data_IF_720884143947
#
_entry.id   IF_720884143947
#
_cell.length_a   1.000
_cell.length_b   1.000
_cell.length_c   1.000
_cell.angle_alpha   90.00
_cell.angle_beta   90.00
_cell.angle_gamma   90.00
#
_symmetry.space_group_name_H-M   'P 1'
#
loop_
_entity.id
_entity.type
_entity.pdbx_description
1 polymer ?
#
# COMPACT_ATOMS: atom_id res chain seq x y z
N UNK A 1 -27.66 8.60 -24.21
CA UNK A 1 -27.37 9.13 -22.27
C UNK A 1 -27.13 7.95 -21.91
N UNK A 2 -26.67 6.61 -22.43
CA UNK A 2 -25.82 6.00 -21.44
C UNK A 2 -24.54 6.34 -22.02
N UNK A 3 -24.13 7.25 -22.76
CA UNK A 3 -22.36 7.19 -22.74
C UNK A 3 -21.93 8.17 -21.17
N UNK A 4 -22.90 8.67 -21.14
CA UNK A 4 -22.19 9.61 -19.75
C UNK A 4 -21.69 9.44 -18.30
N UNK A 5 -22.17 8.14 -18.38
CA UNK A 5 -21.68 7.13 -17.00
C UNK A 5 -20.68 6.61 -17.33
N UNK A 6 -20.36 6.66 -18.31
CA UNK A 6 -18.55 5.71 -18.89
C UNK A 6 -17.55 6.32 -18.92
N UNK A 7 -16.96 6.93 -18.06
CA UNK A 7 -16.24 7.76 -17.33
C UNK A 7 -15.37 7.05 -16.10
N UNK A 8 -15.52 5.35 -16.42
CA UNK A 8 -14.40 4.95 -15.55
C UNK A 8 -13.24 5.00 -16.39
N UNK A 9 -12.64 5.78 -16.18
CA UNK A 9 -11.35 6.41 -16.75
C UNK A 9 -10.32 5.97 -16.69
N UNK A 10 -9.91 4.78 -17.74
CA UNK A 10 -8.54 3.91 -17.17
C UNK A 10 -7.27 4.98 -17.10
N UNK A 11 -7.21 6.01 -17.28
CA UNK A 11 -5.94 6.43 -16.72
C UNK A 11 -6.10 6.91 -15.46
N UNK A 12 -7.43 7.26 -14.74
CA UNK A 12 -7.88 7.81 -13.32
C UNK A 12 -7.32 5.93 -12.60
N UNK A 13 -7.88 4.82 -13.25
CA UNK A 13 -7.71 3.56 -12.67
C UNK A 13 -5.88 3.71 -12.79
N UNK A 14 -5.50 3.48 -13.76
CA UNK A 14 -3.94 3.61 -13.38
C UNK A 14 -3.51 4.64 -12.54
N UNK A 15 -3.97 5.64 -12.02
CA UNK A 15 -3.23 7.16 -11.22
C UNK A 15 -3.40 5.87 -9.88
N UNK A 16 -4.34 5.45 -9.61
CA UNK A 16 -4.78 4.94 -8.49
C UNK A 16 -3.82 3.52 -8.28
N UNK A 17 -3.55 3.08 -9.19
CA UNK A 17 -2.76 1.63 -8.81
C UNK A 17 -1.79 2.48 -8.33
N UNK A 18 -0.94 3.22 -9.41
CA UNK A 18 0.81 3.84 -8.87
C UNK A 18 0.44 4.51 -7.55
N UNK A 19 -0.44 5.56 -7.16
CA UNK A 19 -0.82 5.94 -5.74
C UNK A 19 -1.07 4.68 -4.96
N UNK A 20 -1.54 3.57 -5.12
CA UNK A 20 -1.61 2.51 -4.48
C UNK A 20 -0.57 1.85 -3.85
N UNK A 21 0.48 1.66 -4.94
CA UNK A 21 1.85 1.09 -5.10
C UNK A 21 2.42 2.30 -4.01
N UNK A 22 2.68 3.24 -4.29
CA UNK A 22 3.51 4.64 -3.87
C UNK A 22 3.15 4.20 -2.18
N UNK A 23 1.45 4.14 -1.88
CA UNK A 23 1.41 3.77 -0.50
C UNK A 23 2.29 2.41 0.13
N UNK A 24 2.25 1.66 -0.70
CA UNK A 24 2.54 0.12 -0.38
C UNK A 24 4.29 0.70 -0.20
N UNK A 25 4.67 1.14 -0.81
CA UNK A 25 6.23 1.34 -0.51
C UNK A 25 6.56 2.42 1.08
N UNK A 26 5.54 3.83 0.99
CA UNK A 26 5.57 4.06 2.44
C UNK A 26 5.37 3.57 3.46
N UNK A 27 4.45 2.90 3.32
CA UNK A 27 4.30 1.23 4.59
C UNK A 27 5.49 0.77 4.80
N UNK A 28 6.10 0.14 3.94
CA UNK A 28 7.08 -0.55 4.27
C UNK A 28 8.69 -0.14 4.55
N UNK A 29 8.78 1.79 4.40
CA UNK A 29 9.82 2.23 5.06
C UNK A 29 9.46 2.87 6.19
N UNK A 30 8.15 3.30 6.53
CA UNK A 30 7.78 3.56 8.00
C UNK A 30 7.88 2.34 8.94
N UNK A 31 7.46 1.23 8.20
CA UNK A 31 7.87 -0.21 9.53
C UNK A 31 9.21 -0.67 9.53
N UNK A 32 9.79 -0.09 8.44
CA UNK A 32 11.50 -0.50 8.72
C UNK A 32 12.21 0.45 9.61
N UNK A 33 11.65 1.87 9.51
CA UNK A 33 12.32 2.70 9.94
C UNK A 33 12.10 2.66 11.80
N UNK A 34 10.67 2.46 11.84
CA UNK A 34 9.69 2.54 13.33
C UNK A 34 10.76 1.42 14.25
N UNK A 35 10.92 -0.02 13.32
CA UNK A 35 11.05 -1.40 14.22
C UNK A 35 13.18 -0.99 14.20
N UNK A 36 13.79 -0.06 13.76
CA UNK A 36 15.17 0.09 14.17
C UNK A 36 14.90 1.11 15.15
N UNK A 37 14.09 1.63 15.51
CA UNK A 37 14.30 2.18 16.85
C UNK A 37 14.23 1.13 18.15
N UNK A 38 13.76 -0.22 18.17
CA UNK A 38 13.35 -1.05 19.02
C UNK A 38 12.12 -0.62 19.81
N UNK A 39 11.61 0.54 19.83
CA UNK A 39 9.98 0.63 20.72
C UNK A 39 9.22 -0.30 19.86
N UNK A 40 9.05 -0.79 18.74
CA UNK A 40 8.16 -1.15 18.09
C UNK A 40 8.38 -2.47 17.33
N UNK A 41 7.32 -3.61 17.22
CA UNK A 41 7.15 -4.60 16.94
C UNK A 41 6.61 -4.78 15.84
N UNK A 42 7.32 -6.08 15.00
CA UNK A 42 6.06 -6.32 13.85
C UNK A 42 5.24 -7.37 14.70
N UNK A 43 3.86 -7.04 14.14
CA UNK A 43 2.40 -7.69 14.60
C UNK A 43 2.54 -8.48 13.48
N UNK A 44 2.38 -8.32 12.25
CA UNK A 44 2.11 -9.64 10.73
C UNK A 44 3.46 -10.81 11.15
N UNK A 45 2.84 -11.64 11.36
CA UNK A 45 3.33 -13.03 10.94
C UNK A 45 4.30 -13.41 10.31
N UNK A 46 3.44 -13.05 8.86
CA UNK A 46 3.96 -13.39 7.76
C UNK A 46 5.06 -12.49 7.75
N UNK A 47 4.91 -10.74 8.17
CA UNK A 47 6.12 -10.18 7.90
C UNK A 47 7.53 -9.88 8.92
N UNK A 48 7.04 -10.69 10.23
CA UNK A 48 8.17 -10.55 10.97
C UNK A 48 9.35 -11.28 10.59
N UNK A 49 9.21 -12.67 9.88
CA UNK A 49 10.31 -13.03 9.06
C UNK A 49 10.71 -12.90 7.87
N UNK A 50 10.09 -11.91 7.30
CA UNK A 50 10.46 -11.31 5.88
C UNK A 50 11.03 -9.93 6.28
N UNK A 51 11.30 -8.85 7.68
CA UNK A 51 11.76 -8.08 7.49
C UNK A 51 13.23 -8.16 8.31
N UNK A 52 13.68 -9.26 8.58
CA UNK A 52 15.36 -9.86 8.85
C UNK A 52 15.87 -9.89 7.80
N UNK A 53 15.58 -10.20 6.85
CA UNK A 53 15.69 -10.35 5.27
C UNK A 53 15.92 -9.23 4.31
N UNK A 54 16.69 -8.18 4.50
CA UNK A 54 16.45 -7.11 3.56
C UNK A 54 16.07 -7.39 1.53
N UNK A 55 16.65 -9.03 1.18
CA UNK A 55 16.15 -9.35 0.18
C UNK A 55 14.41 -10.14 -0.23
N UNK A 56 13.79 -10.43 0.48
CA UNK A 56 12.68 -11.23 0.77
C UNK A 56 11.61 -9.72 0.99
N UNK A 57 12.54 -9.26 2.21
CA UNK A 57 11.33 -7.69 2.09
C UNK A 57 11.52 -7.15 0.92
N UNK A 58 12.63 -6.95 0.17
CA UNK A 58 12.33 -5.96 -1.08
C UNK A 58 11.26 -6.50 -2.30
N UNK A 59 11.50 -8.09 -2.24
CA UNK A 59 10.98 -8.97 -3.20
C UNK A 59 9.68 -9.49 -2.78
N UNK A 60 8.94 -9.49 -1.58
CA UNK A 60 7.04 -9.45 -1.26
C UNK A 60 6.70 -7.96 -1.27
N UNK A 61 7.94 -7.02 -0.32
CA UNK A 61 6.94 -5.32 -0.73
C UNK A 61 7.51 -4.73 -1.71
N UNK A 62 7.92 -4.80 -2.96
CA UNK A 62 8.55 -4.29 -3.49
C UNK A 62 8.00 -4.74 -5.19
N UNK A 63 8.64 -5.68 -5.34
CA UNK A 63 8.30 -6.21 -6.80
C UNK A 63 7.30 -6.87 -6.50
N UNK A 64 6.79 -7.80 -5.71
CA UNK A 64 5.36 -8.59 -6.74
C UNK A 64 4.28 -7.71 -6.12
N UNK A 65 4.42 -6.85 -5.22
CA UNK A 65 3.14 -6.03 -5.72
C UNK A 65 2.81 -5.02 -7.01
N UNK A 66 3.89 -4.66 -6.95
CA UNK A 66 4.20 -3.84 -8.60
C UNK A 66 3.66 -5.05 -9.89
N UNK A 67 4.80 -6.06 -9.82
CA UNK A 67 4.14 -6.92 -10.60
C UNK A 67 2.58 -7.50 -10.55
N UNK A 68 1.71 -7.74 -8.91
CA UNK A 68 0.60 -7.99 -9.33
C UNK A 68 -0.06 -6.58 -9.49
N UNK A 69 0.10 -5.38 -9.58
CA UNK A 69 -1.00 -4.06 -9.33
C UNK A 69 -0.38 -3.76 -10.98
N UNK A 70 0.32 -4.64 -11.76
CA UNK A 70 0.60 -4.55 -13.48
C UNK A 70 -0.34 -5.40 -14.06
N UNK A 71 -0.40 -6.68 -13.82
CA UNK A 71 -1.35 -7.49 -13.84
C UNK A 71 -2.67 -7.58 -13.90
N UNK A 72 -3.09 -6.87 -12.52
CA UNK A 72 -4.32 -6.21 -12.83
C UNK A 72 -4.88 -5.41 -13.50
N UNK A 73 -4.08 -4.26 -13.76
CA UNK A 73 -3.95 -3.18 -14.41
C UNK A 73 -4.01 -3.66 -16.02
N UNK A 74 -3.46 -4.76 -16.36
CA UNK A 74 -3.52 -5.00 -17.74
C UNK A 74 -4.71 -5.92 -17.93
N UNK A 75 -5.09 -6.65 -16.49
CA UNK A 75 -6.51 -7.67 -17.19
C UNK A 75 -7.22 -6.25 -17.29
N UNK A 76 -7.82 -5.10 -16.49
CA UNK A 76 -8.49 -4.43 -16.52
C UNK A 76 -8.72 -3.52 -17.76
N UNK A 77 -7.29 -3.21 -18.30
CA UNK A 77 -7.33 -2.50 -19.76
C UNK A 77 -8.44 -3.24 -20.99
N UNK A 78 -8.37 -4.64 -21.00
CA UNK A 78 -8.55 -6.16 -21.81
C UNK A 78 -9.86 -6.36 -21.17
N UNK A 79 -10.35 -6.43 -20.56
CA UNK A 79 -11.85 -6.35 -20.40
C UNK A 79 -12.79 -5.89 -20.34
N UNK A 80 -13.61 -6.55 -19.91
CA UNK A 80 -14.83 -5.74 -19.76
C UNK A 80 -15.57 -3.99 -19.13
N UNK A 81 -16.99 -3.32 -19.18
CA UNK A 81 -16.76 -2.70 -18.31
C UNK A 81 -17.51 -2.85 -16.89
N UNK A 82 -17.41 -4.02 -16.61
CA UNK A 82 -17.73 -4.58 -15.38
C UNK A 82 -16.31 -4.99 -14.69
N UNK A 83 -15.61 -5.58 -15.69
CA UNK A 83 -13.78 -5.85 -14.88
C UNK A 83 -13.66 -4.47 -14.27
N UNK A 84 -13.46 -2.98 -15.01
CA UNK A 84 -13.11 -2.07 -14.89
C UNK A 84 -13.90 -1.70 -14.00
N UNK A 85 -15.63 -1.99 -13.54
CA UNK A 85 -15.49 -1.37 -12.25
C UNK A 85 -15.33 -1.80 -11.18
N UNK A 86 -15.59 -3.41 -11.31
CA UNK A 86 -15.00 -4.36 -9.97
C UNK A 86 -13.34 -3.68 -9.66
N UNK A 87 -12.96 -3.78 -10.88
CA UNK A 87 -11.35 -2.93 -10.25
C UNK A 87 -11.53 -1.85 -9.74
N UNK A 88 -11.97 -0.73 -9.79
CA UNK A 88 -12.44 0.49 -9.57
C UNK A 88 -12.81 0.86 -7.95
N UNK A 89 -13.50 -0.60 -7.86
CA UNK A 89 -14.08 -0.53 -6.35
C UNK A 89 -13.18 -1.48 -5.37
N UNK A 90 -12.51 -2.57 -6.11
CA UNK A 90 -11.20 -3.00 -5.07
C UNK A 90 -10.44 -1.80 -4.95
N UNK A 91 -10.06 -1.22 -5.83
CA UNK A 91 -8.34 -0.21 -5.90
C UNK A 91 -8.73 1.08 -4.76
N UNK A 92 -10.07 1.44 -4.61
CA UNK A 92 -10.66 2.33 -3.61
C UNK A 92 -10.69 2.01 -2.65
N UNK A 93 -11.32 0.87 -1.92
CA UNK A 93 -11.28 -0.04 -0.57
C UNK A 93 -9.75 -0.26 -0.26
N UNK A 94 -8.58 -0.44 -1.34
CA UNK A 94 -7.04 -1.23 -0.80
C UNK A 94 -6.83 0.47 -0.88
N UNK A 95 -7.47 1.79 -1.22
CA UNK A 95 -6.12 2.70 -0.89
C UNK A 95 -6.99 3.15 -0.17
N UNK A 96 -8.37 3.26 0.77
CA UNK A 96 -8.53 3.06 2.01
C UNK A 96 -8.17 2.23 3.21
N UNK A 97 -7.92 1.37 2.66
CA UNK A 97 -6.90 0.73 3.67
C UNK A 97 -5.81 0.91 4.40
N UNK A 98 -4.79 1.12 2.95
CA UNK A 98 -3.22 1.81 2.91
C UNK A 98 -3.21 2.87 3.29
N UNK A 99 -4.02 3.95 3.14
CA UNK A 99 -4.36 5.49 3.78
C UNK A 99 -4.54 5.54 5.33
N UNK A 100 -5.01 4.32 5.73
CA UNK A 100 -5.50 4.53 6.83
C UNK A 100 -4.09 3.97 7.74
N UNK A 101 -3.46 2.84 6.88
CA UNK A 101 -2.37 2.53 7.65
C UNK A 101 -1.15 3.38 7.59
N UNK A 102 -0.61 4.08 6.41
CA UNK A 102 -0.08 5.29 6.65
C UNK A 102 -0.15 6.21 7.70
N UNK A 103 -1.52 6.36 7.82
CA UNK A 103 -2.21 7.36 8.82
C UNK A 103 -1.58 6.91 10.39
N UNK A 104 -1.57 5.44 10.54
CA UNK A 104 -1.31 5.09 11.98
C UNK A 104 0.37 5.15 12.04
N UNK A 105 0.99 4.77 11.17
CA UNK A 105 2.31 4.79 10.94
C UNK A 105 2.86 6.65 11.64
N UNK A 106 2.03 7.48 10.52
CA UNK A 106 2.16 9.38 11.24
C UNK A 106 2.13 9.44 12.29
N UNK A 107 1.20 8.83 12.91
CA UNK A 107 0.94 9.01 14.38
C UNK A 107 2.31 8.43 14.97
N UNK A 108 2.59 7.10 14.91
CA UNK A 108 3.73 6.68 15.39
C UNK A 108 4.45 7.46 15.56
N UNK A 109 5.12 7.88 14.58
CA UNK A 109 6.39 8.55 14.06
C UNK A 109 6.03 9.82 15.02
N UNK A 110 5.32 10.30 14.71
CA UNK A 110 5.09 11.65 16.07
C UNK A 110 4.81 11.54 17.27
N UNK A 111 4.95 10.22 17.46
CA UNK A 111 4.77 9.91 19.35
C UNK A 111 6.45 9.75 19.83
N UNK A 112 7.16 9.63 18.84
CA UNK A 112 8.24 8.41 18.79
C UNK A 112 9.29 9.94 20.14
N UNK A 113 9.23 10.84 19.19
CA UNK A 113 9.78 11.55 20.31
C UNK A 113 9.61 11.61 22.01
N UNK A 114 8.47 11.52 22.04
CA UNK A 114 7.89 11.41 23.34
C UNK A 114 8.12 9.98 24.14
N UNK A 115 7.75 9.09 23.56
CA UNK A 115 8.68 7.54 23.97
C UNK A 115 10.18 7.96 24.00
N UNK A 116 10.69 8.45 23.83
CA UNK A 116 12.47 8.42 23.68
C UNK A 116 12.85 9.16 24.61
N UNK A 117 12.20 10.49 24.85
CA UNK A 117 12.37 11.12 26.29
C UNK A 117 11.42 10.99 27.39
N UNK A 118 10.69 10.02 27.35
CA UNK A 118 10.34 9.11 28.78
C UNK A 118 10.94 8.03 28.94
N UNK A 119 11.54 8.00 28.87
CA UNK A 119 13.00 6.80 28.92
C UNK A 119 14.01 7.26 29.33
N UNK A 120 14.36 8.48 29.38
CA UNK A 120 15.59 9.00 29.78
C UNK A 120 15.89 10.08 31.07
#
# INVERSE_FOLDING_TARGET
MLLFIKNYDLLLLKKKYILLYVLNLTDILFTLLLLQTGYFTEMNLFMVSAVDHPLICILLKVIFPAFLLGYVYHTSKTGDDEQLRISNIAVNISLSIYTLVNLSHLVWTAMLPFLILGHI
#
